data_IF_049480347526
#
_entry.id   IF_049480347526
#
_cell.length_a   1.000
_cell.length_b   1.000
_cell.length_c   1.000
_cell.angle_alpha   90.00
_cell.angle_beta   90.00
_cell.angle_gamma   90.00
#
_symmetry.space_group_name_H-M   'P 1'
#
loop_
_entity.id
_entity.type
_entity.pdbx_description
1 polymer ?
#
# COMPACT_ATOMS: atom_id res chain seq x y z
N UNK A 1 1.33 15.02 6.94
CA UNK A 1 2.45 14.36 6.77
C UNK A 1 3.35 14.54 5.53
N UNK A 2 4.24 14.82 5.60
CA UNK A 2 5.48 15.24 4.85
C UNK A 2 6.18 14.46 3.95
N UNK A 3 7.09 15.02 2.37
CA UNK A 3 8.18 13.83 2.78
C UNK A 3 9.69 14.53 3.09
N UNK A 4 10.18 13.73 3.78
CA UNK A 4 10.00 11.95 3.42
C UNK A 4 9.10 11.22 4.16
N UNK A 5 8.10 10.44 3.66
CA UNK A 5 7.09 9.52 4.35
C UNK A 5 7.56 8.09 3.84
N UNK A 6 8.10 7.31 4.95
CA UNK A 6 8.72 6.06 5.00
C UNK A 6 7.71 5.28 5.46
N UNK A 7 7.51 4.32 4.61
CA UNK A 7 6.37 3.09 4.78
C UNK A 7 7.32 1.77 4.69
N UNK A 8 6.68 0.73 5.76
CA UNK A 8 7.75 -0.69 5.65
C UNK A 8 6.20 -1.67 6.01
N UNK A 9 6.18 -2.60 5.30
CA UNK A 9 5.29 -3.13 4.91
C UNK A 9 5.91 -4.77 5.60
N UNK A 10 5.47 -5.49 6.12
CA UNK A 10 5.89 -6.97 6.53
C UNK A 10 4.15 -7.78 6.31
N UNK A 11 4.93 -8.57 4.30
CA UNK A 11 3.57 -9.82 4.11
C UNK A 11 4.05 -10.76 5.08
N UNK A 12 3.17 -11.69 5.25
CA UNK A 12 3.21 -12.83 6.10
C UNK A 12 2.10 -13.63 4.74
N UNK A 13 2.58 -15.10 4.57
CA UNK A 13 1.16 -15.83 4.14
C UNK A 13 1.37 -17.55 4.90
N UNK A 14 0.28 -18.09 5.47
CA UNK A 14 0.46 -18.86 5.87
C UNK A 14 0.20 -20.07 4.72
N UNK A 15 0.94 -21.20 5.50
CA UNK A 15 1.46 -22.60 4.97
C UNK A 15 1.22 -23.33 6.27
N UNK A 16 0.01 -24.20 5.93
CA UNK A 16 -0.52 -24.61 7.37
C UNK A 16 -0.75 -23.86 8.85
N UNK A 17 0.04 -24.28 9.58
CA UNK A 17 -0.02 -23.20 11.09
C UNK A 17 0.85 -22.52 11.09
N UNK A 18 1.63 -22.33 9.97
CA UNK A 18 2.68 -21.40 10.17
C UNK A 18 2.46 -20.25 9.21
N UNK A 19 2.92 -19.10 9.56
CA UNK A 19 3.12 -17.73 8.75
C UNK A 19 4.49 -17.41 8.54
N UNK A 20 4.80 -17.09 7.80
CA UNK A 20 6.43 -17.67 6.43
C UNK A 20 6.04 -15.82 5.79
N UNK A 21 7.50 -15.54 6.52
CA UNK A 21 7.22 -13.54 5.92
C UNK A 21 7.65 -13.81 4.35
N UNK A 22 7.18 -12.93 3.74
CA UNK A 22 7.70 -13.05 2.29
C UNK A 22 8.43 -12.19 1.70
N UNK A 23 9.67 -12.43 1.41
CA UNK A 23 10.65 -10.97 0.96
C UNK A 23 10.25 -10.20 0.13
N UNK A 24 11.42 -8.98 -0.41
CA UNK A 24 10.59 -7.93 -1.21
C UNK A 24 11.66 -8.46 -2.36
N UNK A 25 10.58 -8.61 -3.43
CA UNK A 25 10.95 -8.95 -4.70
C UNK A 25 10.28 -7.93 -5.53
N UNK A 26 10.52 -7.03 -6.82
CA UNK A 26 9.92 -6.31 -7.66
C UNK A 26 8.89 -4.99 -7.05
N UNK A 27 9.48 -4.69 -5.09
CA UNK A 27 8.43 -3.98 -4.85
C UNK A 27 7.26 -4.63 -4.33
N UNK A 28 7.33 -5.80 -3.87
CA UNK A 28 6.04 -6.54 -4.08
C UNK A 28 6.60 -7.30 -2.41
N UNK A 29 5.83 -7.75 -1.92
CA UNK A 29 5.94 -8.66 -0.18
C UNK A 29 6.39 -7.78 0.36
N UNK A 30 7.49 -8.14 1.66
CA UNK A 30 7.80 -7.71 3.48
C UNK A 30 8.82 -6.23 2.48
N UNK A 31 8.66 -5.50 1.78
CA UNK A 31 9.38 -3.99 1.24
C UNK A 31 9.45 -2.90 2.34
N UNK A 32 10.20 -2.19 1.61
CA UNK A 32 10.28 -1.12 2.80
C UNK A 32 10.50 0.28 1.59
N UNK A 33 9.60 1.71 1.27
CA UNK A 33 9.02 2.25 1.05
C UNK A 33 10.04 4.02 1.72
N UNK A 34 10.89 4.42 1.16
CA UNK A 34 11.76 5.00 2.14
C UNK A 34 10.91 6.65 2.11
N UNK A 35 10.40 6.70 0.73
CA UNK A 35 9.68 8.12 0.46
C UNK A 35 8.40 7.81 -0.31
N UNK A 36 7.22 7.93 0.27
CA UNK A 36 6.15 7.15 -0.31
C UNK A 36 5.79 8.66 -1.34
N UNK A 37 5.76 9.78 -0.53
CA UNK A 37 5.78 10.89 -1.66
C UNK A 37 6.44 11.24 -2.91
N UNK A 38 7.85 10.85 -3.27
CA UNK A 38 8.40 10.46 -4.40
C UNK A 38 7.45 9.45 -5.37
N UNK A 39 7.14 8.45 -4.76
CA UNK A 39 6.39 7.27 -5.75
C UNK A 39 4.86 7.49 -6.24
N UNK A 40 4.41 8.52 -5.19
CA UNK A 40 3.19 9.27 -5.56
C UNK A 40 3.72 10.25 -7.07
N UNK A 41 4.66 11.22 -6.51
CA UNK A 41 5.15 12.42 -7.75
C UNK A 41 5.16 11.67 -9.22
N UNK A 42 6.34 10.03 -8.95
CA UNK A 42 6.37 9.28 -10.06
C UNK A 42 5.54 8.93 -11.04
N UNK A 43 4.31 8.36 -10.30
CA UNK A 43 3.32 7.53 -10.71
C UNK A 43 2.16 8.62 -11.19
N UNK A 44 2.03 9.71 -10.39
CA UNK A 44 0.71 10.90 -10.55
C UNK A 44 1.51 11.87 -10.71
N UNK A 45 2.31 12.46 -12.02
CA UNK A 45 2.76 13.49 -12.14
C UNK A 45 2.40 14.77 -11.69
N UNK A 46 3.30 15.93 -10.83
CA UNK A 46 2.52 17.42 -10.23
C UNK A 46 1.42 17.91 -11.46
N UNK A 47 0.57 18.43 -11.48
CA UNK A 47 -0.36 19.21 -11.91
C UNK A 47 -1.31 18.37 -12.92
N UNK A 48 -1.45 17.06 -12.54
CA UNK A 48 -2.29 16.49 -12.98
C UNK A 48 -3.28 16.06 -12.08
N UNK A 49 -4.85 15.63 -12.48
CA UNK A 49 -5.57 15.47 -11.59
C UNK A 49 -5.39 14.17 -11.03
N UNK A 50 -5.99 13.87 -9.74
CA UNK A 50 -6.01 12.41 -9.20
C UNK A 50 -6.47 11.57 -9.76
N UNK A 51 -6.51 10.57 -9.68
CA UNK A 51 -7.30 9.73 -10.41
C UNK A 51 -8.45 9.20 -9.72
N UNK A 52 -9.32 8.73 -10.14
CA UNK A 52 -10.45 8.38 -9.24
C UNK A 52 -10.23 6.99 -8.81
N UNK A 53 -11.04 6.93 -8.00
CA UNK A 53 -12.14 7.69 -7.37
C UNK A 53 -11.60 8.81 -6.42
N UNK A 54 -10.58 9.21 -6.27
CA UNK A 54 -10.32 9.89 -5.09
C UNK A 54 -10.42 11.79 -5.80
N UNK A 55 -10.70 11.66 -7.10
CA UNK A 55 -10.85 13.13 -7.13
C UNK A 55 -12.03 13.65 -6.94
N UNK A 56 -13.30 12.38 -7.47
CA UNK A 56 -14.46 12.62 -7.17
C UNK A 56 -15.00 13.06 -5.12
N UNK A 57 -14.40 12.19 -4.61
CA UNK A 57 -13.99 12.43 -3.57
C UNK A 57 -13.14 13.44 -2.71
N UNK A 58 -12.50 14.34 -3.61
CA UNK A 58 -11.64 15.57 -3.14
C UNK A 58 -10.22 15.02 -2.31
N UNK A 59 -9.84 13.83 -2.36
CA UNK A 59 -9.03 12.97 -1.65
C UNK A 59 -7.46 13.32 -2.32
N UNK A 60 -6.68 14.04 -1.61
CA UNK A 60 -5.60 14.36 -2.35
C UNK A 60 -4.51 12.88 -2.28
N UNK A 61 -4.05 13.37 -3.58
CA UNK A 61 -2.61 11.97 -3.96
C UNK A 61 -1.52 12.77 -4.38
N UNK A 62 -0.95 13.40 -3.40
CA UNK A 62 0.33 14.12 -3.11
C UNK A 62 0.19 14.87 -1.77
N UNK A 63 1.70 14.78 -1.53
CA UNK A 63 1.97 15.23 -0.43
C UNK A 63 2.27 16.66 -0.33
N UNK A 64 2.07 17.11 0.79
CA UNK A 64 1.86 16.80 1.97
C UNK A 64 0.63 16.76 2.07
N UNK A 65 0.01 15.48 2.66
CA UNK A 65 -1.33 15.27 3.45
C UNK A 65 -1.76 16.23 4.62
N UNK A 66 -2.57 17.25 4.60
CA UNK A 66 -2.87 17.79 5.63
C UNK A 66 -3.70 18.10 6.92
N UNK A 67 -3.14 17.75 7.95
CA UNK A 67 -3.94 17.51 9.05
C UNK A 67 -5.52 17.39 8.97
N UNK A 68 -6.74 16.36 8.88
CA UNK A 68 -7.82 16.27 8.67
C UNK A 68 -8.48 15.01 8.51
N UNK A 69 -9.76 15.02 8.33
CA UNK A 69 -10.65 13.58 8.10
C UNK A 69 -10.90 13.43 6.85
N UNK A 70 -10.03 11.84 6.15
CA UNK A 70 -10.57 11.94 4.43
C UNK A 70 -11.10 10.70 4.69
N UNK A 71 -12.08 10.64 3.96
CA UNK A 71 -13.12 9.38 3.94
C UNK A 71 -13.06 8.86 2.32
N UNK A 72 -12.81 7.97 2.25
CA UNK A 72 -13.53 6.75 0.87
C UNK A 72 -14.57 6.26 0.97
N UNK A 73 -16.02 6.41 0.36
CA UNK A 73 -16.91 5.60 0.34
C UNK A 73 -16.64 4.32 -0.29
N UNK A 74 -17.56 3.33 -0.01
CA UNK A 74 -17.39 2.10 -0.78
C UNK A 74 -17.21 2.62 -2.58
N UNK A 75 -16.52 1.80 -3.21
CA UNK A 75 -15.90 1.83 -4.31
C UNK A 75 -15.28 1.06 -5.04
N UNK A 76 -15.58 1.03 -5.96
CA UNK A 76 -14.83 -0.29 -6.90
C UNK A 76 -13.54 -0.05 -7.64
N UNK A 77 -12.65 -1.47 -7.30
CA UNK A 77 -11.43 -1.43 -7.84
C UNK A 77 -11.62 -2.37 -9.08
N UNK A 78 -11.12 -2.40 -10.04
CA UNK A 78 -10.93 -3.19 -11.15
C UNK A 78 -9.30 -3.65 -10.93
N UNK A 79 -8.92 -5.07 -10.46
CA UNK A 79 -7.59 -5.83 -10.28
C UNK A 79 -7.53 -6.88 -11.83
N UNK A 80 -6.70 -6.08 -12.53
CA UNK A 80 -6.26 -6.22 -13.73
C UNK A 80 -5.64 -7.67 -14.00
N UNK A 81 -5.75 -7.91 -14.83
CA UNK A 81 -5.22 -10.25 -15.00
C UNK A 81 -3.80 -9.74 -14.90
N UNK A 82 -2.89 -10.07 -13.95
CA UNK A 82 -1.75 -9.82 -13.51
C UNK A 82 -1.01 -10.55 -13.50
N UNK A 83 0.14 -11.85 -13.93
CA UNK A 83 0.73 -12.49 -13.41
C UNK A 83 1.54 -12.66 -12.46
N UNK A 84 0.79 -13.00 -11.33
CA UNK A 84 1.57 -13.07 -9.92
C UNK A 84 2.66 -13.99 -10.12
N UNK A 85 3.97 -13.23 -9.55
CA UNK A 85 5.38 -14.40 -9.58
C UNK A 85 4.42 -15.59 -8.41
N UNK A 86 5.33 -16.86 -9.21
CA UNK A 86 4.64 -18.02 -8.40
C UNK A 86 4.93 -18.17 -7.17
N UNK A 87 5.73 -17.39 -5.69
CA UNK A 87 5.46 -17.36 -4.56
C UNK A 87 4.00 -16.67 -3.90
N UNK A 88 3.34 -16.08 -5.00
CA UNK A 88 2.35 -15.04 -4.23
C UNK A 88 1.11 -15.64 -5.03
N UNK A 89 0.81 -16.96 -4.58
CA UNK A 89 -0.20 -18.29 -4.81
C UNK A 89 -1.50 -17.75 -3.84
N UNK A 90 -2.34 -18.36 -4.39
CA UNK A 90 -3.88 -18.57 -3.59
C UNK A 90 -3.14 -18.50 -2.06
N UNK A 91 -4.46 -18.37 -1.11
CA UNK A 91 -3.80 -18.74 0.46
C UNK A 91 -4.49 -17.08 1.00
N UNK A 92 -3.96 -17.46 2.64
CA UNK A 92 -4.36 -16.33 3.33
C UNK A 92 -2.89 -15.68 3.82
N UNK A 93 -3.35 -14.50 3.87
CA UNK A 93 -2.01 -13.51 4.28
C UNK A 93 -2.37 -12.18 5.27
N UNK A 94 -1.56 -11.99 5.43
CA UNK A 94 -1.53 -10.91 6.34
C UNK A 94 -0.15 -10.03 6.43
N UNK A 95 -0.63 -8.74 6.71
CA UNK A 95 0.18 -7.16 6.28
C UNK A 95 0.17 -6.46 7.39
N UNK A 96 1.34 -5.96 8.12
CA UNK A 96 1.96 -5.07 8.81
C UNK A 96 2.36 -3.94 8.42
N UNK A 97 1.87 -2.78 8.23
CA UNK A 97 2.11 -1.47 7.80
C UNK A 97 2.63 -0.37 8.45
N UNK A 98 3.49 0.13 8.79
CA UNK A 98 4.09 1.21 9.40
C UNK A 98 4.32 2.38 8.56
N UNK A 99 3.73 3.34 8.82
CA UNK A 99 4.20 4.97 8.84
C UNK A 99 4.64 5.50 9.23
N UNK A 100 6.25 6.07 8.96
CA UNK A 100 6.87 7.17 9.58
C UNK A 100 7.38 7.71 8.71
N UNK A 101 7.79 9.49 9.79
CA UNK A 101 8.39 10.52 8.95
C UNK A 101 9.97 10.94 9.56
N UNK A 102 10.69 10.86 9.47
CA UNK A 102 12.02 11.21 10.15
C UNK A 102 12.21 10.39 11.29
N UNK A 103 11.67 8.85 11.55
CA UNK A 103 11.84 8.59 12.46
C UNK A 103 10.79 8.12 13.89
N UNK A 104 10.18 9.26 13.35
CA UNK A 104 9.06 8.97 13.88
C UNK A 104 7.64 8.31 13.32
N UNK A 105 7.11 6.98 14.04
CA UNK A 105 5.37 6.34 13.54
C UNK A 105 4.84 7.22 13.60
N UNK A 106 3.92 7.40 12.77
CA UNK A 106 2.73 8.32 11.95
C UNK A 106 1.37 7.47 12.55
N UNK A 107 1.87 5.81 11.56
CA UNK A 107 0.36 4.94 11.76
C UNK A 107 1.18 3.58 11.74
N UNK A 108 0.34 2.86 12.50
CA UNK A 108 0.63 1.47 11.98
C UNK A 108 -0.87 0.40 11.79
N UNK A 109 -0.70 -0.40 11.00
CA UNK A 109 -2.30 -0.99 10.44
C UNK A 109 -1.50 -2.67 10.62
N UNK A 110 -2.42 -3.35 10.66
CA UNK A 110 -2.78 -5.00 10.18
C UNK A 110 -3.79 -5.32 9.79
N UNK A 111 -3.58 -5.86 8.68
CA UNK A 111 -4.77 -6.62 7.68
C UNK A 111 -4.70 -8.08 7.45
N UNK A 112 -5.64 -8.75 7.06
CA UNK A 112 -5.76 -9.93 6.82
C UNK A 112 -6.60 -10.16 5.91
N UNK A 113 -6.20 -11.01 5.02
CA UNK A 113 -7.04 -11.53 3.45
C UNK A 113 -6.67 -12.62 2.97
N UNK A 114 -7.30 -12.93 1.77
CA UNK A 114 -7.89 -14.29 1.25
C UNK A 114 -7.23 -14.00 -0.27
N UNK A 115 -6.58 -14.66 -0.62
CA UNK A 115 -6.45 -14.41 -2.41
C UNK A 115 -6.97 -15.55 -3.03
N UNK A 116 -7.36 -15.18 -3.96
CA UNK A 116 -8.09 -16.35 -5.08
C UNK A 116 -7.83 -15.88 -6.36
N UNK A 117 -6.55 -16.45 -6.98
CA UNK A 117 -6.23 -15.90 -8.31
C UNK A 117 -7.47 -17.32 -9.55
N UNK A 118 -7.74 -16.74 -10.37
CA UNK A 118 -8.73 -17.91 -10.93
C UNK A 118 -7.30 -18.87 -11.83
#
# INVERSE_FOLDING_TARGET
MTSPLKAVLVVEKALGDLWIQLPCIDQLGSCTYDDVCNILDNLIPPGTPCPEPLLTYGIPCHCPFKAGSYSLPASDFALPDVELPSWMTNGNYRVRAVVSNKGQELACVKLGFSLQSQ
#
